data_IF_849820848603
#
_entry.id   IF_849820848603
#
_cell.length_a   1.000
_cell.length_b   1.000
_cell.length_c   1.000
_cell.angle_alpha   90.00
_cell.angle_beta   90.00
_cell.angle_gamma   90.00
#
_symmetry.space_group_name_H-M   'P 1'
#
loop_
_entity.id
_entity.type
_entity.pdbx_description
1 polymer ?
#
# COMPACT_ATOMS: atom_id res chain seq x y z
N UNK A 1 5.11 17.87 -32.94
CA UNK A 1 5.00 17.75 -31.37
C UNK A 1 6.62 18.23 -31.49
N UNK A 2 6.85 18.38 -30.29
CA UNK A 2 8.38 19.12 -29.67
C UNK A 2 9.30 17.90 -29.63
N UNK A 3 10.30 17.28 -30.24
CA UNK A 3 10.60 15.82 -30.04
C UNK A 3 12.08 15.72 -29.08
N UNK A 4 12.31 17.29 -28.45
CA UNK A 4 13.04 17.49 -27.43
C UNK A 4 13.06 17.55 -25.90
N UNK A 5 13.36 17.37 -24.97
CA UNK A 5 12.74 17.05 -23.28
C UNK A 5 14.42 17.10 -22.76
N UNK A 6 14.23 17.81 -22.03
CA UNK A 6 15.26 17.81 -20.72
C UNK A 6 15.12 16.54 -19.79
N UNK A 7 13.55 15.94 -19.39
CA UNK A 7 13.46 14.44 -18.98
C UNK A 7 12.04 13.99 -19.30
N UNK A 8 12.50 12.57 -19.55
CA UNK A 8 11.26 11.92 -19.96
C UNK A 8 10.80 11.06 -18.89
N UNK A 9 9.63 11.43 -18.33
CA UNK A 9 9.10 10.23 -17.56
C UNK A 9 8.42 8.69 -18.11
N UNK A 10 8.79 7.82 -17.45
CA UNK A 10 8.21 6.41 -17.91
C UNK A 10 7.18 5.76 -17.16
N UNK A 11 5.94 5.70 -17.26
CA UNK A 11 5.09 6.06 -16.11
C UNK A 11 4.33 6.56 -15.24
N UNK A 12 3.12 6.84 -15.45
CA UNK A 12 2.21 7.78 -14.71
C UNK A 12 1.44 7.85 -13.56
N UNK A 13 2.22 6.36 -13.06
CA UNK A 13 2.14 6.24 -11.53
C UNK A 13 2.22 6.98 -9.96
N UNK A 14 2.10 6.94 -9.12
CA UNK A 14 2.29 8.05 -8.12
C UNK A 14 3.67 8.09 -8.09
N UNK A 15 4.82 8.22 -7.89
CA UNK A 15 6.04 8.27 -8.18
C UNK A 15 6.22 8.96 -9.85
N UNK A 16 5.62 8.35 -10.88
CA UNK A 16 5.75 8.96 -12.04
C UNK A 16 5.71 10.16 -12.35
N UNK A 17 4.19 10.63 -12.14
CA UNK A 17 3.31 12.04 -12.42
C UNK A 17 4.19 13.17 -11.75
N UNK A 18 4.33 12.61 -9.81
CA UNK A 18 4.75 13.48 -8.80
C UNK A 18 6.19 14.10 -9.59
N UNK A 19 7.11 12.89 -10.00
CA UNK A 19 8.46 13.15 -10.13
C UNK A 19 8.02 14.19 -11.37
N UNK A 20 7.36 13.90 -12.40
CA UNK A 20 6.71 14.85 -13.84
C UNK A 20 6.75 16.70 -13.32
N UNK A 21 5.98 16.26 -12.67
CA UNK A 21 5.45 17.39 -11.80
C UNK A 21 6.32 18.00 -11.45
N UNK A 22 7.28 18.00 -10.75
CA UNK A 22 8.41 17.89 -9.76
C UNK A 22 9.55 18.46 -10.55
N UNK A 23 9.79 18.14 -11.88
CA UNK A 23 10.58 18.29 -12.53
C UNK A 23 10.23 19.59 -13.75
N UNK A 24 8.78 19.37 -13.73
CA UNK A 24 8.38 20.90 -14.09
C UNK A 24 8.35 21.94 -13.71
N UNK A 25 8.00 21.66 -12.41
CA UNK A 25 8.41 22.84 -11.53
C UNK A 25 9.69 23.66 -11.01
N UNK A 26 10.71 22.50 -11.54
CA UNK A 26 11.66 23.34 -11.70
C UNK A 26 13.07 23.67 -13.32
N UNK A 27 11.95 24.10 -13.54
CA UNK A 27 12.05 24.63 -15.09
C UNK A 27 12.27 23.43 -15.76
N UNK A 28 12.04 22.46 -16.10
CA UNK A 28 12.70 21.47 -17.08
C UNK A 28 11.58 20.73 -18.04
N UNK A 29 11.57 20.97 -18.99
CA UNK A 29 11.00 20.58 -19.90
C UNK A 29 10.28 19.09 -20.04
N UNK A 30 9.27 18.70 -19.52
CA UNK A 30 9.20 17.47 -19.06
C UNK A 30 7.93 16.93 -19.99
N UNK A 31 7.97 15.29 -20.56
CA UNK A 31 7.16 14.68 -20.78
C UNK A 31 6.95 13.12 -19.89
N UNK A 32 6.13 12.98 -20.18
CA UNK A 32 5.58 11.76 -19.45
C UNK A 32 4.99 10.83 -20.35
N UNK A 33 5.34 9.26 -20.33
CA UNK A 33 4.52 8.06 -21.05
C UNK A 33 4.11 7.51 -20.17
N UNK A 34 2.60 7.21 -20.59
CA UNK A 34 1.95 6.15 -20.29
C UNK A 34 1.07 5.31 -21.46
N UNK A 35 0.76 4.20 -20.83
CA UNK A 35 0.48 3.30 -21.62
C UNK A 35 -1.03 2.66 -21.08
N UNK A 36 -2.04 2.89 -20.31
CA UNK A 36 -3.23 3.07 -19.88
C UNK A 36 -3.79 4.28 -20.46
N UNK A 37 -5.21 4.44 -20.55
CA UNK A 37 -6.20 5.47 -20.94
C UNK A 37 -6.00 6.31 -20.13
N UNK A 38 -5.73 6.12 -18.89
CA UNK A 38 -5.93 7.24 -18.19
C UNK A 38 -4.81 7.17 -16.53
N UNK A 39 -4.11 8.72 -16.35
CA UNK A 39 -3.15 9.11 -15.52
C UNK A 39 -3.20 8.00 -13.88
N UNK A 40 -2.42 8.23 -13.23
CA UNK A 40 -2.31 7.98 -12.04
C UNK A 40 -2.13 6.42 -11.64
N UNK A 41 -1.80 5.78 -12.34
CA UNK A 41 -1.01 4.10 -12.45
C UNK A 41 -2.43 3.30 -11.43
N UNK A 42 -1.24 2.29 -11.10
CA UNK A 42 -2.01 1.56 -10.57
C UNK A 42 -3.25 1.65 -9.61
N UNK A 43 -2.24 2.85 -8.33
CA UNK A 43 -3.07 3.22 -7.31
C UNK A 43 -4.20 3.99 -7.82
N UNK A 44 -4.18 4.87 -8.33
CA UNK A 44 -5.89 5.66 -8.37
C UNK A 44 -6.64 5.03 -9.40
N UNK A 45 -6.31 4.01 -10.26
CA UNK A 45 -7.00 3.08 -11.24
C UNK A 45 -7.71 1.71 -10.58
N UNK A 46 -6.94 0.86 -10.14
CA UNK A 46 -7.08 -0.43 -9.70
C UNK A 46 -6.33 -1.11 -8.01
N UNK A 47 -6.23 0.31 -7.40
CA UNK A 47 -5.74 -0.09 -6.02
C UNK A 47 -6.02 0.64 -5.06
N UNK A 48 -4.82 1.77 -4.55
CA UNK A 48 -5.55 2.83 -3.35
C UNK A 48 -6.59 2.86 -3.29
N UNK A 49 -6.96 3.65 -4.51
CA UNK A 49 -8.72 4.87 -4.34
C UNK A 49 -9.46 3.80 -4.19
N UNK A 50 -9.67 3.20 -5.97
CA UNK A 50 -10.65 2.11 -5.60
C UNK A 50 -11.16 1.32 -4.34
N UNK A 51 -10.32 0.82 -3.67
CA UNK A 51 -9.50 -0.15 -1.89
C UNK A 51 -10.48 0.69 -1.44
N UNK A 52 -9.83 1.82 -0.53
CA UNK A 52 -9.97 2.84 -0.03
C UNK A 52 -11.57 3.49 0.18
N UNK A 53 -12.14 3.68 -1.34
CA UNK A 53 -13.68 4.18 -1.68
C UNK A 53 -14.28 2.88 -1.16
N UNK A 54 -14.18 1.45 -1.50
CA UNK A 54 -15.00 0.28 -0.53
C UNK A 54 -14.84 0.18 0.16
N UNK A 55 -13.50 0.02 1.06
CA UNK A 55 -13.53 0.31 2.87
C UNK A 55 -14.27 1.14 3.75
N UNK A 56 -14.02 2.04 3.30
CA UNK A 56 -15.52 3.50 4.18
C UNK A 56 -16.59 3.18 3.08
N UNK A 57 -16.79 2.80 2.14
CA UNK A 57 -18.22 2.31 2.39
C UNK A 57 -19.00 1.20 2.67
N UNK A 58 -18.24 0.34 2.66
CA UNK A 58 -18.28 -1.17 3.42
C UNK A 58 -18.42 -1.02 4.79
N UNK A 59 -17.50 -0.33 5.63
CA UNK A 59 -17.71 0.05 7.02
C UNK A 59 -18.66 1.09 7.58
N UNK A 60 -19.11 2.08 6.62
CA UNK A 60 -20.33 2.64 7.09
C UNK A 60 -21.66 1.93 7.00
N UNK A 61 -21.64 1.03 5.83
CA UNK A 61 -23.08 -0.08 5.95
C UNK A 61 -22.56 -0.69 7.18
N UNK A 62 -21.47 -1.31 7.29
CA UNK A 62 -21.39 -2.21 8.85
C UNK A 62 -21.79 -1.36 9.95
N UNK A 63 -21.30 0.15 10.31
CA UNK A 63 -21.60 1.02 11.28
C UNK A 63 -22.99 0.88 11.38
N UNK A 64 -23.77 1.06 10.60
CA UNK A 64 -25.17 1.40 10.21
C UNK A 64 -26.40 0.37 10.47
N UNK A 65 -25.71 -0.95 10.11
CA UNK A 65 -26.11 -2.39 10.66
C UNK A 65 -25.98 -2.41 12.13
N UNK A 66 -24.76 -2.37 13.06
CA UNK A 66 -24.40 -2.74 14.05
C UNK A 66 -24.36 -1.74 15.04
N UNK A 67 -24.39 -0.77 14.79
CA UNK A 67 -23.65 0.50 15.89
C UNK A 67 -24.34 1.60 15.96
N UNK A 68 -25.37 1.89 15.05
CA UNK A 68 -26.27 3.08 14.91
C UNK A 68 -27.16 2.90 16.24
N UNK A 69 -27.83 1.83 16.52
CA UNK A 69 -28.83 1.78 17.38
C UNK A 69 -28.51 1.95 18.81
N UNK A 70 -27.05 1.64 19.04
CA UNK A 70 -26.06 1.76 20.09
C UNK A 70 -25.74 3.28 20.39
N UNK A 71 -26.19 3.92 19.32
CA UNK A 71 -25.64 5.43 19.47
C UNK A 71 -27.31 6.53 19.31
N UNK A 72 -28.24 5.80 19.62
CA UNK A 72 -29.54 6.43 19.30
C UNK A 72 -29.88 6.51 17.80
N UNK A 73 -29.37 6.29 16.74
CA UNK A 73 -30.42 6.39 15.66
C UNK A 73 -30.51 4.92 15.30
N UNK A 74 -31.76 4.95 15.07
CA UNK A 74 -32.49 4.32 14.28
C UNK A 74 -32.88 4.09 12.69
N UNK A 75 -31.83 3.31 12.44
CA UNK A 75 -31.49 2.69 10.71
C UNK A 75 -32.33 1.67 10.02
N UNK A 76 -33.85 2.09 10.21
CA UNK A 76 -34.89 0.93 9.91
C UNK A 76 -34.69 0.75 8.04
N UNK A 77 -34.91 -0.86 7.45
CA UNK A 77 -35.45 -1.26 6.76
C UNK A 77 -33.58 -0.67 5.68
N UNK A 78 -32.44 -0.84 6.38
CA UNK A 78 -30.99 -0.53 5.57
C UNK A 78 -31.11 -1.54 4.55
N UNK A 79 -30.65 -1.20 3.31
CA UNK A 79 -30.64 -1.80 1.96
C UNK A 79 -29.43 -1.97 1.30
N UNK A 80 -28.56 -2.57 1.33
CA UNK A 80 -27.51 -2.11 -0.09
C UNK A 80 -27.84 -2.05 -1.09
N UNK A 81 -27.47 -0.94 -2.13
CA UNK A 81 -27.02 -1.27 -3.56
C UNK A 81 -25.84 -1.18 -3.28
N UNK A 82 -25.35 -2.84 -4.00
CA UNK A 82 -23.70 -2.88 -4.87
C UNK A 82 -23.54 -1.74 -5.96
N UNK A 83 -24.27 -2.00 -7.05
CA UNK A 83 -24.17 -1.34 -8.24
C UNK A 83 -23.72 0.70 -7.56
N UNK A 84 -24.65 1.05 -7.27
CA UNK A 84 -24.27 2.22 -6.66
C UNK A 84 -23.08 2.59 -5.72
N UNK A 85 -23.18 1.65 -4.92
CA UNK A 85 -21.57 1.63 -4.07
C UNK A 85 -20.39 1.94 -5.58
N UNK A 86 -20.41 0.56 -6.21
CA UNK A 86 -19.57 0.64 -7.39
C UNK A 86 -19.67 2.10 -8.14
N UNK A 87 -20.73 2.50 -8.68
CA UNK A 87 -20.53 3.75 -9.22
C UNK A 87 -19.78 4.85 -8.71
N UNK A 88 -20.17 4.85 -7.49
CA UNK A 88 -19.64 6.22 -6.41
C UNK A 88 -17.75 5.64 -6.25
N UNK A 89 -17.36 4.59 -6.22
CA UNK A 89 -16.00 4.20 -6.25
C UNK A 89 -15.47 4.69 -7.48
N UNK A 90 -16.58 4.45 -8.63
CA UNK A 90 -15.70 4.81 -10.13
C UNK A 90 -15.31 6.23 -10.08
N UNK A 91 -16.70 7.14 -9.33
CA UNK A 91 -16.47 8.68 -9.21
C UNK A 91 -15.74 9.13 -8.58
N UNK A 92 -15.31 8.36 -7.57
CA UNK A 92 -13.66 8.75 -7.16
C UNK A 92 -12.80 8.58 -8.18
N UNK A 93 -12.56 7.36 -8.67
CA UNK A 93 -11.21 7.45 -9.68
C UNK A 93 -11.34 8.26 -10.78
N UNK A 94 -12.23 8.23 -10.84
CA UNK A 94 -12.55 9.58 -12.30
C UNK A 94 -11.77 11.22 -12.13
N UNK A 95 -12.86 11.36 -10.99
CA UNK A 95 -12.36 12.75 -9.95
C UNK A 95 -10.63 12.82 -10.03
N UNK A 96 -9.99 12.02 -9.32
CA UNK A 96 -8.93 11.77 -9.43
C UNK A 96 -7.68 11.80 -10.24
N UNK A 97 -8.21 10.88 -11.02
CA UNK A 97 -7.12 10.72 -12.77
C UNK A 97 -7.40 12.01 -13.26
N UNK A 98 -8.82 13.13 -13.30
CA UNK A 98 -8.68 13.49 -14.57
C UNK A 98 -8.12 14.88 -13.40
N UNK A 99 -8.11 15.11 -11.67
CA UNK A 99 -6.63 15.98 -11.37
C UNK A 99 -5.60 15.84 -11.86
N UNK A 100 -5.17 14.72 -12.01
CA UNK A 100 -3.61 14.18 -12.35
C UNK A 100 -3.57 15.29 -13.90
N UNK A 101 -4.84 14.70 -15.34
CA UNK A 101 -4.46 15.57 -16.13
C UNK A 101 -4.23 16.81 -15.88
N UNK A 102 -4.95 17.29 -14.95
CA UNK A 102 -5.42 18.71 -14.86
C UNK A 102 -4.06 19.27 -14.53
N UNK A 103 -3.24 18.56 -13.66
CA UNK A 103 -2.03 19.03 -13.12
C UNK A 103 -0.97 18.73 -14.09
N UNK A 104 -0.82 17.91 -15.19
CA UNK A 104 -0.05 17.95 -16.20
C UNK A 104 -0.52 19.43 -17.04
N UNK A 105 -1.46 19.33 -17.51
CA UNK A 105 -2.11 20.98 -18.38
C UNK A 105 -0.99 22.03 -17.55
N UNK A 106 -1.47 22.69 -16.18
CA UNK A 106 -0.87 23.08 -15.20
C UNK A 106 -0.12 23.87 -15.41
N UNK A 107 0.92 22.40 -15.67
CA UNK A 107 2.32 22.28 -15.35
C UNK A 107 3.07 22.36 -16.84
N UNK A 108 2.25 22.40 -17.83
CA UNK A 108 2.91 22.46 -19.38
C UNK A 108 3.33 20.84 -19.16
N UNK A 109 3.41 19.33 -18.74
CA UNK A 109 3.93 18.36 -18.88
C UNK A 109 3.16 17.80 -19.92
N UNK A 110 4.15 17.34 -21.58
CA UNK A 110 3.53 16.43 -22.27
C UNK A 110 3.09 15.24 -22.11
N UNK A 111 1.70 14.70 -22.19
CA UNK A 111 1.59 13.01 -22.26
C UNK A 111 1.87 12.78 -23.39
N UNK A 112 2.69 11.73 -23.54
CA UNK A 112 2.79 10.69 -24.77
C UNK A 112 2.20 9.25 -24.07
N UNK A 113 0.89 8.89 -25.01
CA UNK A 113 -0.21 8.06 -24.80
C UNK A 113 0.91 6.86 -25.79
N UNK A 114 1.23 5.65 -25.14
CA UNK A 114 2.10 4.49 -25.62
C UNK A 114 2.54 3.68 -24.82
N UNK A 115 3.64 2.43 -25.58
CA UNK A 115 3.99 1.91 -24.38
C UNK A 115 5.65 2.12 -24.57
N UNK A 116 6.10 2.56 -23.84
CA UNK A 116 8.09 3.04 -23.84
C UNK A 116 9.26 2.03 -24.09
N UNK A 117 10.24 2.24 -24.90
CA UNK A 117 11.27 1.58 -24.84
C UNK A 117 12.61 2.60 -24.60
N UNK A 118 13.32 1.94 -24.72
CA UNK A 118 14.66 2.66 -24.59
C UNK A 118 15.92 2.42 -25.11
N UNK A 119 15.64 2.66 -26.43
CA UNK A 119 17.07 2.54 -27.63
C UNK A 119 18.34 2.84 -27.57
N UNK A 120 18.23 4.18 -26.60
CA UNK A 120 19.72 4.70 -26.38
C UNK A 120 19.24 5.71 -25.16
N UNK A 121 20.57 5.61 -24.28
CA UNK A 121 20.65 6.29 -23.08
C UNK A 121 20.14 8.01 -23.16
N UNK A 122 19.70 8.47 -24.28
CA UNK A 122 19.33 9.49 -24.89
C UNK A 122 18.07 9.88 -25.50
N UNK A 123 17.57 8.61 -25.99
CA UNK A 123 15.81 8.44 -26.85
C UNK A 123 15.20 7.37 -26.12
N UNK A 124 14.10 8.02 -26.40
CA UNK A 124 12.89 6.99 -25.72
C UNK A 124 11.94 6.75 -26.98
N UNK A 125 11.71 5.53 -27.32
CA UNK A 125 10.67 5.49 -28.80
C UNK A 125 8.96 4.93 -27.79
N UNK A 126 8.13 5.71 -28.23
CA UNK A 126 6.77 5.75 -28.10
C UNK A 126 5.98 4.53 -29.10
N UNK A 127 5.34 3.53 -28.45
CA UNK A 127 4.85 2.99 -29.68
C UNK A 127 3.25 3.02 -29.01
N UNK A 128 2.10 4.09 -30.18
CA UNK A 128 1.00 4.04 -29.82
C UNK A 128 0.00 2.61 -29.84
N UNK A 129 -1.45 2.93 -29.81
CA UNK A 129 -2.62 2.04 -29.97
C UNK A 129 -2.53 1.43 -31.36
N UNK A 130 -2.17 2.20 -32.30
CA UNK A 130 -1.63 1.79 -33.65
C UNK A 130 -0.59 1.08 -34.35
N UNK A 131 0.41 1.04 -33.27
CA UNK A 131 1.52 0.33 -33.06
C UNK A 131 2.35 1.45 -34.17
N UNK A 132 2.09 2.37 -34.38
CA UNK A 132 3.55 3.76 -34.76
C UNK A 132 4.20 4.07 -33.38
N UNK A 133 5.64 4.49 -33.95
CA UNK A 133 6.89 4.59 -33.23
C UNK A 133 6.74 5.51 -33.43
N UNK A 134 7.36 6.24 -32.48
CA UNK A 134 7.61 7.74 -31.98
C UNK A 134 9.11 7.68 -31.51
N UNK A 135 10.09 8.27 -32.06
CA UNK A 135 11.60 8.65 -31.06
C UNK A 135 11.15 10.22 -30.50
N UNK A 136 11.41 10.31 -29.09
CA UNK A 136 11.98 11.67 -28.40
C UNK A 136 13.22 11.59 -27.73
N UNK A 137 13.75 12.59 -28.29
CA UNK A 137 15.27 12.84 -27.37
C UNK A 137 14.84 13.57 -26.18
N UNK A 138 15.99 12.87 -25.25
CA UNK A 138 15.66 13.52 -24.22
C UNK A 138 17.25 13.46 -23.39
N UNK A 139 17.77 14.25 -22.41
CA UNK A 139 18.79 14.40 -21.63
C UNK A 139 18.63 12.76 -20.20
N UNK A 140 17.49 13.08 -19.66
CA UNK A 140 17.31 12.08 -18.82
C UNK A 140 16.03 11.12 -18.76
N UNK A 141 16.69 10.22 -18.42
CA UNK A 141 15.12 9.10 -18.34
C UNK A 141 14.66 8.06 -16.94
N UNK A 142 13.20 8.68 -16.57
CA UNK A 142 12.92 7.91 -15.18
C UNK A 142 12.58 6.86 -15.55
N UNK A 143 12.75 5.76 -15.11
CA UNK A 143 11.34 4.60 -15.10
C UNK A 143 10.94 4.43 -13.71
N UNK A 144 9.21 4.69 -14.08
CA UNK A 144 8.41 4.62 -12.75
C UNK A 144 7.11 3.35 -12.86
N UNK A 145 7.64 2.62 -13.77
CA UNK A 145 6.86 1.58 -14.28
C UNK A 145 5.43 1.02 -13.14
N UNK A 146 5.88 0.90 -12.28
CA UNK A 146 5.35 0.43 -10.92
C UNK A 146 5.74 -1.07 -10.65
N UNK A 147 4.46 -1.44 -10.48
CA UNK A 147 4.22 -3.25 -10.02
C UNK A 147 3.24 -3.81 -10.60
N UNK A 148 3.01 -5.20 -10.64
CA UNK A 148 1.95 -5.82 -11.01
C UNK A 148 1.95 -7.15 -9.74
N UNK A 149 0.29 -7.73 -10.04
CA UNK A 149 0.24 -8.98 -9.47
C UNK A 149 0.88 -9.93 -9.62
N UNK A 150 1.18 -10.74 -8.70
CA UNK A 150 1.99 -12.32 -8.53
C UNK A 150 0.72 -13.06 -8.48
N UNK A 151 1.15 -14.14 -9.31
CA UNK A 151 0.32 -15.21 -9.08
C UNK A 151 1.12 -16.77 -8.27
N UNK A 152 0.33 -17.55 -7.90
CA UNK A 152 1.06 -19.23 -8.12
C UNK A 152 1.91 -19.60 -8.94
N UNK A 153 2.61 -20.45 -9.14
CA UNK A 153 2.94 -21.47 -9.94
C UNK A 153 1.38 -22.15 -10.46
N UNK A 154 0.95 -22.99 -11.70
CA UNK A 154 -0.13 -23.26 -12.03
C UNK A 154 -1.56 -22.56 -11.72
N UNK A 155 -1.29 -21.47 -10.78
CA UNK A 155 -2.87 -20.35 -10.88
C UNK A 155 -2.88 -19.44 -12.06
N UNK A 156 -4.30 -19.78 -12.65
CA UNK A 156 -4.11 -18.77 -13.93
C UNK A 156 -5.87 -17.78 -13.17
N UNK A 157 -4.97 -16.49 -13.19
CA UNK A 157 -6.08 -15.42 -13.07
C UNK A 157 -6.31 -14.93 -14.56
N UNK A 158 -7.99 -15.35 -14.20
CA UNK A 158 -8.95 -15.26 -15.44
C UNK A 158 -10.01 -13.81 -14.82
N UNK A 159 -9.75 -12.94 -14.05
CA UNK A 159 -10.23 -12.01 -13.94
C UNK A 159 -11.69 -12.42 -13.54
N UNK A 160 -12.39 -13.65 -13.35
CA UNK A 160 -13.82 -13.69 -13.83
C UNK A 160 -13.94 -14.73 -12.54
N UNK A 161 -13.31 -15.82 -12.25
CA UNK A 161 -13.11 -16.72 -10.81
C UNK A 161 -12.34 -16.82 -10.05
N UNK A 162 -11.03 -16.54 -10.62
CA UNK A 162 -10.07 -16.22 -9.86
C UNK A 162 -9.41 -14.99 -10.42
N UNK A 163 -9.10 -14.21 -9.30
CA UNK A 163 -9.24 -13.02 -9.39
C UNK A 163 -7.72 -11.96 -8.99
N UNK A 164 -7.28 -10.95 -9.30
CA UNK A 164 -6.49 -10.63 -9.44
C UNK A 164 -7.03 -9.54 -7.71
N UNK A 165 -6.16 -8.56 -7.38
CA UNK A 165 -7.00 -7.13 -6.45
C UNK A 165 -7.69 -6.53 -7.37
N UNK A 166 -7.63 -6.11 -8.70
CA UNK A 166 -8.16 -5.42 -9.35
C UNK A 166 -9.54 -5.52 -10.36
N UNK A 167 -9.51 -7.61 -10.03
CA UNK A 167 -10.85 -7.67 -10.35
C UNK A 167 -11.91 -7.81 -9.04
N UNK A 168 -11.29 -8.03 -7.60
CA UNK A 168 -11.55 -8.23 -6.31
C UNK A 168 -12.45 -6.73 -6.25
N UNK A 169 -11.72 -6.23 -6.68
CA UNK A 169 -12.05 -3.93 -6.74
C UNK A 169 -13.27 -4.26 -7.75
N UNK A 170 -13.97 -5.12 -8.82
CA UNK A 170 -14.80 -4.96 -9.97
C UNK A 170 -16.15 -5.16 -9.82
N UNK A 171 -16.43 -6.60 -8.62
CA UNK A 171 -17.47 -7.37 -8.46
C UNK A 171 -18.35 -6.55 -8.83
N UNK A 172 -19.22 -7.80 -9.56
CA UNK A 172 -20.77 -6.94 -10.24
C UNK A 172 -22.23 -7.42 -8.81
N UNK A 173 -21.16 -8.74 -8.49
CA UNK A 173 -22.37 -9.43 -7.60
C UNK A 173 -21.12 -9.68 -6.06
N UNK A 174 -22.10 -9.58 -4.79
CA UNK A 174 -21.42 -9.92 -3.54
C UNK A 174 -21.24 -12.06 -3.94
N UNK A 175 -19.82 -11.90 -3.80
CA UNK A 175 -19.89 -13.96 -3.92
C UNK A 175 -19.94 -13.91 -2.35
N UNK A 176 -21.17 -14.83 -2.57
CA UNK A 176 -21.42 -16.24 -1.56
C UNK A 176 -20.12 -16.36 -0.50
N UNK A 177 -19.29 -17.13 -0.94
CA UNK A 177 -17.85 -17.40 -0.44
C UNK A 177 -16.94 -17.20 -1.12
N UNK A 178 -16.41 -16.21 -0.85
CA UNK A 178 -14.61 -15.71 -0.94
C UNK A 178 -13.68 -16.66 -0.79
N UNK A 179 -12.59 -16.87 -0.87
CA UNK A 179 -11.35 -17.54 -0.45
C UNK A 179 -10.35 -16.49 -1.22
N UNK A 180 -9.64 -16.17 0.11
CA UNK A 180 -7.88 -15.18 -0.33
C UNK A 180 -6.90 -15.92 -0.09
N UNK A 181 -6.44 -16.09 -0.70
CA UNK A 181 -4.79 -16.54 -1.43
C UNK A 181 -4.00 -15.70 -0.82
N UNK A 182 -3.69 -15.73 0.62
CA UNK A 182 -2.27 -14.08 0.89
C UNK A 182 -2.74 -13.39 2.34
N UNK A 183 -2.35 -13.47 3.40
CA UNK A 183 -2.67 -12.98 4.52
C UNK A 183 -1.97 -11.32 4.51
N UNK A 184 -1.30 -10.90 3.74
CA UNK A 184 -0.78 -9.85 3.45
C UNK A 184 -2.29 -8.39 3.04
N UNK A 185 -1.55 -7.01 3.34
CA UNK A 185 -2.88 -6.03 3.64
C UNK A 185 -3.22 -6.15 2.27
N UNK A 186 -3.01 -5.98 1.39
CA UNK A 186 -4.07 -6.15 0.00
C UNK A 186 -5.07 -7.21 0.07
N UNK A 187 -5.06 -8.69 0.34
CA UNK A 187 -5.75 -9.58 0.95
C UNK A 187 -6.31 -9.57 2.08
N UNK A 188 -6.36 -8.59 3.27
CA UNK A 188 -7.36 -8.41 4.38
C UNK A 188 -8.11 -7.02 3.98
N UNK A 189 -7.55 -6.34 3.30
CA UNK A 189 -8.23 -4.76 3.09
C UNK A 189 -9.72 -5.68 2.15
N UNK A 190 -9.59 -6.02 1.22
CA UNK A 190 -10.43 -6.74 0.47
C UNK A 190 -11.14 -8.04 0.82
N UNK A 191 -10.75 -8.75 1.86
CA UNK A 191 -11.53 -9.66 2.94
C UNK A 191 -12.16 -8.67 3.79
N UNK A 192 -12.26 -7.76 4.54
CA UNK A 192 -12.47 -7.02 5.26
C UNK A 192 -14.15 -6.27 4.36
N UNK A 193 -14.03 -6.08 3.20
CA UNK A 193 -15.16 -5.31 2.22
C UNK A 193 -15.52 -5.85 1.78
N UNK A 194 -15.50 -7.73 1.62
CA UNK A 194 -15.95 -8.27 1.16
C UNK A 194 -16.87 -8.95 2.56
N UNK A 195 -16.52 -9.47 3.61
CA UNK A 195 -17.32 -9.85 4.82
C UNK A 195 -18.25 -8.59 5.11
N UNK A 196 -18.20 -7.38 5.19
CA UNK A 196 -18.96 -6.72 5.72
C UNK A 196 -20.09 -6.28 4.69
N UNK A 197 -20.19 -7.19 3.85
CA UNK A 197 -21.18 -6.92 2.72
C UNK A 197 -21.50 -8.35 2.61
N UNK A 198 -21.58 -9.04 3.27
CA UNK A 198 -22.33 -10.43 3.69
C UNK A 198 -21.47 -11.58 2.91
N UNK A 199 -20.29 -11.82 2.72
CA UNK A 199 -19.59 -12.89 1.87
C UNK A 199 -19.17 -13.45 3.24
N UNK A 200 -18.87 -14.78 3.11
CA UNK A 200 -18.11 -15.67 3.75
C UNK A 200 -16.70 -15.66 3.25
N UNK A 201 -15.63 -15.31 4.58
CA UNK A 201 -14.81 -15.31 3.90
C UNK A 201 -13.59 -16.61 4.42
N UNK A 202 -12.74 -16.73 3.45
CA UNK A 202 -11.66 -17.72 4.40
C UNK A 202 -10.52 -17.47 3.69
N UNK A 203 -9.33 -17.12 4.66
CA UNK A 203 -8.16 -15.83 4.05
C UNK A 203 -7.03 -17.38 4.71
N UNK A 204 -6.25 -17.73 3.18
CA UNK A 204 -5.36 -19.09 3.28
C UNK A 204 -3.53 -18.43 3.23
N UNK A 205 -3.22 -18.41 4.04
CA UNK A 205 -1.77 -17.69 4.44
C UNK A 205 -1.10 -19.06 4.36
N UNK A 206 0.42 -19.22 3.75
CA UNK A 206 1.27 -19.97 4.06
C UNK A 206 2.00 -19.73 5.57
N UNK A 207 2.21 -18.86 5.75
CA UNK A 207 3.04 -18.31 6.99
C UNK A 207 2.05 -18.69 8.47
N UNK A 208 2.64 -18.77 9.45
CA UNK A 208 1.95 -18.56 10.65
C UNK A 208 1.36 -17.85 11.31
N UNK A 209 1.24 -16.84 10.53
CA UNK A 209 0.79 -14.92 11.14
C UNK A 209 0.29 -14.15 9.56
N UNK A 210 -0.29 -13.30 9.91
CA UNK A 210 -0.76 -12.45 8.86
C UNK A 210 0.17 -11.25 8.77
N UNK A 211 -0.03 -10.65 7.97
CA UNK A 211 1.12 -9.05 7.71
C UNK A 211 2.40 -9.38 8.27
N UNK A 212 3.16 -10.02 7.35
CA UNK A 212 4.66 -10.24 7.29
C UNK A 212 4.79 -9.06 7.27
N UNK A 213 6.39 -8.69 8.19
CA UNK A 213 7.07 -7.78 7.83
C UNK A 213 6.19 -6.57 8.86
N UNK A 214 5.26 -6.51 9.68
CA UNK A 214 4.84 -5.84 10.48
C UNK A 214 5.11 -6.45 11.83
N UNK A 215 5.26 -5.61 12.98
CA UNK A 215 5.49 -6.23 14.22
C UNK A 215 4.67 -7.11 15.06
N UNK A 216 4.99 -8.53 15.38
CA UNK A 216 4.44 -9.56 15.16
C UNK A 216 3.31 -9.09 16.68
N UNK A 217 3.30 -8.90 17.37
CA UNK A 217 2.51 -7.99 18.72
C UNK A 217 1.26 -7.20 17.59
N UNK A 218 1.26 -6.27 16.76
CA UNK A 218 0.39 -6.21 16.15
C UNK A 218 -0.34 -7.24 15.25
N UNK A 219 0.77 -8.04 14.77
CA UNK A 219 0.55 -9.20 13.96
C UNK A 219 -0.72 -10.12 14.59
N UNK A 220 -0.48 -10.38 15.87
CA UNK A 220 -1.07 -11.43 16.73
C UNK A 220 -2.60 -10.71 17.26
N UNK A 221 -2.44 -9.32 17.45
CA UNK A 221 -3.53 -8.95 17.80
C UNK A 221 -4.65 -8.43 16.34
N UNK A 222 -3.88 -8.45 15.56
CA UNK A 222 -5.13 -7.79 14.49
C UNK A 222 -5.43 -8.96 13.73
N UNK A 223 -4.90 -9.83 14.15
CA UNK A 223 -5.71 -11.63 14.21
C UNK A 223 -6.45 -11.60 15.01
N UNK A 224 -6.64 -11.38 16.14
CA UNK A 224 -7.77 -11.86 16.85
C UNK A 224 -9.16 -10.96 16.75
N UNK A 225 -8.75 -9.82 15.93
CA UNK A 225 -9.94 -8.46 15.96
C UNK A 225 -9.84 -9.22 14.47
N UNK A 226 -9.58 -9.28 13.64
CA UNK A 226 -10.51 -10.01 11.94
C UNK A 226 -10.64 -11.44 12.40
N UNK A 227 -10.52 -11.99 13.42
CA UNK A 227 -11.50 -13.48 13.69
C UNK A 227 -12.71 -13.28 14.01
N UNK A 228 -12.73 -12.14 15.48
CA UNK A 228 -13.69 -12.07 15.88
C UNK A 228 -15.36 -10.81 14.89
N UNK A 229 -14.56 -10.69 13.99
CA UNK A 229 -15.33 -9.96 12.67
C UNK A 229 -15.57 -11.03 12.08
N UNK A 230 -15.21 -12.65 12.35
CA UNK A 230 -15.66 -13.34 11.23
C UNK A 230 -15.37 -13.61 9.90
N UNK A 231 -13.73 -13.29 9.97
CA UNK A 231 -13.34 -13.54 8.81
C UNK A 231 -11.76 -14.93 9.54
N UNK A 232 -12.18 -16.04 8.22
CA UNK A 232 -11.95 -17.10 8.97
C UNK A 232 -10.45 -17.30 8.19
N UNK A 233 -9.56 -17.89 9.29
CA UNK A 233 -8.36 -17.89 8.90
C UNK A 233 -7.56 -19.50 8.50
N UNK A 234 -6.79 -20.20 7.34
CA UNK A 234 -5.80 -21.38 7.57
C UNK A 234 -4.70 -20.97 6.95
N UNK A 235 -3.99 -20.64 8.22
CA UNK A 235 -2.13 -19.73 8.45
C UNK A 235 -1.92 -21.25 8.63
N UNK A 236 -0.71 -21.51 8.16
CA UNK A 236 0.26 -22.42 7.86
C UNK A 236 0.11 -23.23 6.71
N UNK A 237 -0.60 -22.58 5.50
CA UNK A 237 -1.41 -23.26 4.83
C UNK A 237 -0.85 -22.98 3.17
N UNK A 238 0.06 -24.49 2.80
CA UNK A 238 -0.13 -24.45 1.42
C UNK A 238 -1.04 -24.25 0.06
N UNK A 239 -1.05 -23.36 -0.64
CA UNK A 239 -2.97 -23.77 -1.35
C UNK A 239 -1.26 -24.79 -2.90
N UNK A 240 -2.13 -25.71 -2.98
CA UNK A 240 -1.18 -26.50 -3.86
C UNK A 240 -1.92 -26.39 -5.61
N UNK A 241 -3.14 -25.90 -5.57
CA UNK A 241 -4.20 -26.21 -6.61
C UNK A 241 -5.31 -25.15 -6.75
N UNK A 242 -6.06 -24.49 -8.14
CA UNK A 242 -7.22 -23.96 -8.13
C UNK A 242 -7.86 -24.45 -9.17
N UNK A 243 -9.18 -24.89 -9.31
CA UNK A 243 -9.62 -25.48 -10.43
C UNK A 243 -10.92 -24.48 -10.67
N UNK A 244 -11.70 -24.44 -12.18
CA UNK A 244 -12.85 -23.78 -11.88
C UNK A 244 -13.83 -25.08 -12.17
N UNK A 245 -14.98 -25.62 -12.08
CA UNK A 245 -15.60 -26.37 -12.09
C UNK A 245 -17.11 -26.11 -11.77
N UNK A 246 -17.92 -25.65 -13.24
CA UNK A 246 -19.27 -25.04 -13.02
C UNK A 246 -19.36 -23.93 -12.72
N UNK A 247 -18.39 -23.18 -13.16
CA UNK A 247 -18.17 -21.39 -12.42
C UNK A 247 -18.06 -21.21 -10.57
N UNK A 248 -17.78 -22.34 -10.65
CA UNK A 248 -17.12 -22.51 -8.83
C UNK A 248 -15.70 -22.57 -8.68
N UNK A 249 -14.96 -21.85 -8.44
CA UNK A 249 -13.67 -22.50 -7.82
C UNK A 249 -13.36 -23.53 -6.59
N UNK A 250 -12.34 -24.47 -6.54
CA UNK A 250 -12.11 -25.49 -6.09
C UNK A 250 -10.77 -25.16 -5.43
N UNK A 251 -9.99 -24.65 -4.59
CA UNK A 251 -9.38 -24.27 -4.05
C UNK A 251 -8.31 -25.40 -2.89
N UNK A 252 -7.41 -26.29 -3.35
CA UNK A 252 -6.81 -27.35 -2.70
C UNK A 252 -5.92 -27.03 -1.97
N UNK A 253 -5.38 -27.15 -0.87
CA UNK A 253 -4.15 -26.57 0.36
C UNK A 253 -4.09 -27.49 0.80
N UNK A 254 -2.65 -27.41 1.92
CA UNK A 254 -2.37 -28.57 2.58
C UNK A 254 -1.60 -27.69 3.36
N UNK A 255 -1.90 -27.82 4.98
CA UNK A 255 -1.37 -27.69 6.36
C UNK A 255 0.05 -27.65 6.31
N UNK A 256 0.78 -26.92 6.91
CA UNK A 256 2.90 -26.87 6.71
C UNK A 256 2.94 -27.77 7.93
N UNK A 257 2.24 -28.01 8.85
CA UNK A 257 2.52 -28.45 10.09
C UNK A 257 2.16 -30.09 10.29
N UNK A 258 1.23 -30.54 10.08
CA UNK A 258 0.55 -31.74 9.74
C UNK A 258 0.23 -32.60 8.61
N UNK A 259 0.73 -32.37 7.65
CA UNK A 259 0.25 -32.07 6.27
C UNK A 259 -0.87 -32.95 5.67
N UNK A 260 -1.92 -32.40 6.43
CA UNK A 260 -3.41 -32.30 6.36
C UNK A 260 -3.73 -31.77 5.29
N UNK A 261 -4.44 -32.60 4.13
CA UNK A 261 -4.91 -31.34 2.67
C UNK A 261 -6.82 -31.58 3.01
N UNK A 262 -6.93 -30.31 2.50
CA UNK A 262 -8.24 -29.96 2.33
C UNK A 262 -8.38 -29.33 1.17
N UNK A 263 -9.91 -28.88 1.25
CA UNK A 263 -10.56 -28.12 -0.06
C UNK A 263 -11.18 -27.56 0.64
N UNK A 264 -11.62 -26.47 -0.40
CA UNK A 264 -12.72 -25.62 -0.54
C UNK A 264 -13.22 -25.12 -1.55
N UNK A 265 -14.44 -25.08 -1.78
CA UNK A 265 -15.46 -24.83 -3.04
C UNK A 265 -16.14 -23.37 -2.75
N UNK A 266 -15.61 -22.22 -3.52
CA UNK A 266 -16.34 -21.10 -3.35
C UNK A 266 -16.43 -20.54 -4.48
N UNK A 267 -17.30 -19.18 -4.68
CA UNK A 267 -17.26 -18.76 -5.89
C UNK A 267 -16.31 -17.55 -6.50
N UNK A 268 -15.94 -17.34 -5.94
CA UNK A 268 -14.26 -16.39 -6.45
C UNK A 268 -12.95 -16.67 -5.25
N UNK A 269 -12.08 -16.54 -6.12
CA UNK A 269 -10.73 -16.77 -5.79
C UNK A 269 -9.80 -15.24 -5.58
N UNK A 270 -9.79 -14.71 -5.06
CA UNK A 270 -8.49 -13.67 -4.35
C UNK A 270 -7.06 -13.78 -4.42
N UNK A 271 -6.29 -13.84 -5.63
CA UNK A 271 -5.06 -14.27 -5.29
C UNK A 271 -4.57 -12.71 -4.57
N UNK A 272 -3.84 -12.95 -3.70
CA UNK A 272 -3.13 -11.67 -3.17
C UNK A 272 -1.58 -12.14 -2.32
N UNK A 273 -1.08 -12.77 -3.44
CA UNK A 273 0.13 -13.77 -2.35
C UNK A 273 1.14 -12.04 -3.20
N UNK A 274 1.39 -10.95 -3.42
CA UNK A 274 2.22 -10.08 -3.64
C UNK A 274 2.35 -9.80 -4.87
N UNK A 275 3.64 -8.30 -4.68
CA UNK A 275 3.70 -7.94 -6.01
C UNK A 275 4.53 -7.89 -7.12
N UNK A 276 4.96 -7.92 -8.30
CA UNK A 276 6.30 -7.88 -9.11
C UNK A 276 6.58 -6.67 -9.97
N UNK A 277 7.81 -6.05 -10.14
CA UNK A 277 8.35 -5.15 -10.75
C UNK A 277 8.04 -5.31 -12.25
N UNK A 278 7.42 -4.40 -12.92
CA UNK A 278 6.81 -4.44 -14.09
C UNK A 278 7.37 -4.03 -14.92
N UNK A 279 8.69 -4.49 -15.42
CA UNK A 279 9.87 -4.35 -16.37
C UNK A 279 9.52 -5.24 -17.06
N UNK A 280 8.76 -4.70 -18.51
CA UNK A 280 9.04 -5.26 -19.86
C UNK A 280 10.36 -5.20 -20.51
N UNK A 281 10.15 -6.27 -21.32
CA UNK A 281 11.69 -6.99 -22.33
C UNK A 281 12.54 -5.78 -23.15
N UNK A 282 11.59 -4.61 -23.61
CA UNK A 282 11.79 -3.18 -24.17
C UNK A 282 12.95 -2.45 -22.98
N UNK A 283 12.18 -2.64 -22.19
CA UNK A 283 13.05 -1.83 -20.86
C UNK A 283 14.16 -2.59 -20.65
N UNK A 284 14.39 -3.85 -20.32
CA UNK A 284 15.20 -4.76 -20.06
C UNK A 284 16.62 -4.83 -21.11
N UNK A 285 15.88 -4.82 -22.20
CA UNK A 285 16.89 -5.03 -23.16
C UNK A 285 18.13 -3.76 -23.42
N UNK A 286 17.61 -2.56 -22.76
CA UNK A 286 18.27 -1.56 -22.87
C UNK A 286 20.15 -1.51 -22.15
N UNK A 287 20.03 -2.91 -21.46
CA UNK A 287 21.24 -3.25 -20.44
C UNK A 287 21.05 -2.60 -19.30
N UNK A 288 20.24 -2.15 -19.07
CA UNK A 288 20.07 -1.67 -17.19
C UNK A 288 20.18 -3.10 -16.76
N UNK A 289 20.65 -2.94 -15.21
CA UNK A 289 21.06 -4.15 -14.28
C UNK A 289 19.88 -4.10 -13.55
N UNK A 290 19.79 -5.78 -13.27
CA UNK A 290 18.69 -5.94 -12.71
C UNK A 290 19.32 -7.37 -11.42
N UNK A 291 18.57 -6.58 -10.33
CA UNK A 291 19.12 -7.84 -9.14
C UNK A 291 18.52 -9.13 -9.80
N UNK A 292 19.02 -10.12 -8.42
CA UNK A 292 18.08 -11.55 -8.28
C UNK A 292 16.65 -11.87 -8.46
N UNK A 293 15.69 -10.85 -7.96
CA UNK A 293 14.39 -10.41 -7.63
C UNK A 293 13.86 -10.19 -9.13
N UNK A 294 14.71 -9.47 -10.11
CA UNK A 294 14.65 -9.09 -11.28
C UNK A 294 13.78 -7.24 -10.94
N UNK A 295 14.51 -6.18 -10.18
CA UNK A 295 14.15 -5.07 -9.47
C UNK A 295 15.25 -4.31 -10.20
N UNK A 296 15.14 -3.02 -10.80
CA UNK A 296 16.23 -2.45 -11.13
C UNK A 296 17.41 -1.76 -10.11
N UNK A 297 18.12 -2.08 -9.98
CA UNK A 297 19.69 -2.09 -9.13
C UNK A 297 19.67 -0.34 -9.72
N UNK A 298 20.01 0.77 -8.39
CA UNK A 298 20.39 1.81 -8.55
C UNK A 298 21.08 2.57 -7.14
N UNK A 299 22.09 3.29 -7.40
CA UNK A 299 23.02 4.19 -6.57
C UNK A 299 22.34 5.15 -5.43
N UNK A 300 22.84 5.60 -4.88
CA UNK A 300 22.17 6.89 -3.56
C UNK A 300 21.46 7.40 -4.37
N UNK A 301 21.89 7.80 -5.51
CA UNK A 301 21.09 9.15 -6.33
C UNK A 301 20.03 8.47 -7.87
N UNK A 302 19.60 7.60 -7.46
CA UNK A 302 18.50 6.95 -7.97
C UNK A 302 18.97 6.57 -9.44
N UNK A 303 20.27 6.85 -9.90
CA UNK A 303 20.37 6.57 -11.33
C UNK A 303 21.11 5.04 -11.22
N UNK A 304 20.64 4.47 -12.32
CA UNK A 304 20.87 3.10 -13.10
C UNK A 304 22.11 2.48 -13.21
N UNK A 305 22.60 1.77 -13.72
CA UNK A 305 23.89 0.73 -13.78
C UNK A 305 24.14 2.13 -15.81
N UNK A 306 23.32 2.84 -15.62
CA UNK A 306 23.64 3.23 -17.06
C UNK A 306 23.57 5.37 -16.61
N UNK A 307 24.52 5.95 -17.13
CA UNK A 307 24.30 7.33 -16.84
C UNK A 307 23.10 7.98 -17.20
N UNK A 308 22.19 8.76 -16.57
CA UNK A 308 21.11 9.53 -16.90
C UNK A 308 20.19 8.96 -17.19
N UNK A 309 20.38 7.45 -16.68
CA UNK A 309 18.96 6.68 -16.72
C UNK A 309 18.78 6.72 -15.04
N UNK A 310 17.46 7.14 -14.33
CA UNK A 310 16.97 6.74 -13.30
C UNK A 310 15.78 5.99 -13.15
N UNK A 311 15.30 5.29 -11.88
CA UNK A 311 14.65 4.27 -11.75
C UNK A 311 14.19 4.57 -10.04
N UNK A 312 12.66 4.94 -10.38
CA UNK A 312 11.52 5.22 -9.46
C UNK A 312 10.64 3.73 -8.71
N UNK A 313 10.30 3.90 -7.21
CA UNK A 313 9.50 3.30 -7.34
C UNK A 313 8.99 1.34 -7.14
N UNK A 314 8.24 1.24 -7.45
CA UNK A 314 8.05 -0.38 -7.46
C UNK A 314 9.15 -0.96 -8.18
N UNK A 315 9.58 -0.50 -8.84
CA UNK A 315 10.93 -1.21 -10.14
C UNK A 315 11.86 -1.52 -9.37
N UNK A 316 12.65 -0.38 -8.43
CA UNK A 316 13.86 -0.65 -7.74
C UNK A 316 14.12 -1.41 -6.55
N UNK A 317 15.13 -1.98 -6.86
CA UNK A 317 15.86 -2.68 -5.11
C UNK A 317 16.05 -1.83 -3.83
N UNK A 318 15.31 -0.75 -4.02
CA UNK A 318 14.83 -0.07 -2.58
C UNK A 318 13.84 0.22 -2.04
N UNK A 319 13.75 -0.22 -0.59
CA UNK A 319 12.38 0.34 0.01
C UNK A 319 11.11 -0.89 0.06
N UNK A 320 9.80 -0.73 0.25
CA UNK A 320 9.13 -1.28 0.09
C UNK A 320 8.03 -0.82 -1.00
N UNK A 321 6.90 -1.28 -1.53
CA UNK A 321 6.53 -1.22 -2.73
C UNK A 321 4.87 -0.39 -2.05
N UNK A 322 5.20 1.04 -1.62
CA UNK A 322 4.15 2.18 -1.02
C UNK A 322 4.45 3.23 -2.48
N UNK A 323 3.01 3.86 -2.57
CA UNK A 323 2.92 5.09 -3.71
C UNK A 323 3.78 6.44 -2.85
N UNK A 324 3.37 6.64 -1.58
CA UNK A 324 4.07 7.55 -0.90
C UNK A 324 5.67 7.59 -0.95
N UNK A 325 5.99 6.22 -0.81
CA UNK A 325 7.82 6.15 -0.89
C UNK A 325 8.23 6.43 -2.64
N UNK A 326 7.51 5.77 -3.71
CA UNK A 326 7.46 6.50 -4.74
C UNK A 326 7.76 7.67 -5.27
N UNK A 327 6.11 8.61 -4.36
CA UNK A 327 6.17 10.01 -4.56
C UNK A 327 7.34 10.73 -4.28
N UNK A 328 7.70 10.68 -3.21
CA UNK A 328 9.02 11.33 -2.35
C UNK A 328 10.38 10.73 -3.38
N UNK A 329 10.67 9.39 -3.58
CA UNK A 329 11.81 9.13 -4.46
C UNK A 329 11.69 9.99 -6.05
N UNK A 330 10.08 10.28 -6.60
CA UNK A 330 10.21 10.92 -8.08
C UNK A 330 10.23 12.46 -7.53
N UNK A 331 10.37 13.35 -6.01
CA UNK A 331 10.60 14.21 -5.53
C UNK A 331 12.04 14.35 -5.73
N UNK A 332 12.72 13.60 -5.05
CA UNK A 332 14.17 13.49 -5.14
C UNK A 332 14.79 13.38 -6.24
N UNK A 333 14.66 12.56 -7.36
CA UNK A 333 15.09 12.58 -8.61
C UNK A 333 15.06 13.45 -9.06
N UNK A 334 13.90 14.38 -8.84
CA UNK A 334 13.37 15.65 -9.51
C UNK A 334 14.44 16.57 -9.25
N UNK A 335 14.59 16.70 -8.07
CA UNK A 335 15.63 17.32 -7.40
C UNK A 335 16.99 17.33 -8.00
N UNK A 336 17.45 15.96 -7.76
CA UNK A 336 18.94 15.70 -8.40
C UNK A 336 19.31 15.91 -9.85
N UNK A 337 18.15 15.77 -10.33
CA UNK A 337 18.32 16.20 -12.36
C UNK A 337 18.28 18.00 -12.52
N UNK A 338 17.88 18.48 -11.57
CA UNK A 338 17.97 19.74 -11.03
C UNK A 338 19.08 20.21 -10.41
N UNK A 339 20.28 19.69 -10.31
CA UNK A 339 21.18 19.93 -9.65
C UNK A 339 21.29 20.02 -8.30
N UNK A 340 19.98 19.77 -7.63
CA UNK A 340 20.08 19.99 -6.10
C UNK A 340 20.13 18.77 -5.17
N UNK A 341 20.30 18.88 -4.09
CA UNK A 341 20.25 17.58 -3.08
C UNK A 341 18.62 16.59 -2.61
N UNK A 342 18.34 15.63 -3.84
CA UNK A 342 17.45 15.17 -3.20
C UNK A 342 17.71 14.30 -2.23
N UNK A 343 16.95 14.01 -1.26
CA UNK A 343 16.89 13.17 -0.03
C UNK A 343 15.24 11.81 -0.19
N UNK A 344 15.46 10.91 -0.09
CA UNK A 344 14.60 9.84 1.15
C UNK A 344 14.61 9.36 2.28
N UNK A 345 14.73 9.86 3.27
CA UNK A 345 14.77 8.66 4.43
C UNK A 345 13.59 7.31 4.75
N UNK A 346 14.54 6.33 4.09
CA UNK A 346 13.68 4.74 4.26
C UNK A 346 13.60 4.09 5.68
N UNK A 347 14.17 4.93 6.43
CA UNK A 347 13.93 4.22 7.98
C UNK A 347 12.26 5.32 8.67
N UNK A 348 12.43 5.91 7.86
CA UNK A 348 10.65 6.75 8.31
C UNK A 348 9.83 6.65 7.07
N UNK A 349 9.75 5.73 6.77
CA UNK A 349 8.53 5.58 5.32
C UNK A 349 7.86 4.97 6.35
N UNK A 350 6.24 5.11 6.47
CA UNK A 350 5.00 4.99 7.23
C UNK A 350 4.58 3.45 6.44
N UNK A 351 4.10 2.64 6.98
CA UNK A 351 2.89 1.62 6.39
C UNK A 351 1.73 1.51 7.13
N UNK A 352 0.36 1.27 6.24
CA UNK A 352 -0.65 1.31 6.63
C UNK A 352 -1.45 0.77 6.35
N UNK A 353 -2.51 -0.22 7.10
CA UNK A 353 -3.47 -0.98 5.98
C UNK A 353 -4.82 -0.33 6.69
N UNK A 354 -5.64 -0.13 5.92
CA UNK A 354 -7.20 0.80 6.08
C UNK A 354 -8.22 -0.36 6.52
N UNK A 355 -7.91 -1.38 7.03
CA UNK A 355 -9.18 -1.92 7.47
C UNK A 355 -9.86 -1.46 8.42
N UNK A 356 -10.80 -1.85 9.46
CA UNK A 356 -11.23 -0.89 10.69
C UNK A 356 -10.95 -2.15 11.94
N UNK A 357 -10.16 -1.81 13.09
CA UNK A 357 -9.61 -0.54 13.08
C UNK A 357 -8.23 -0.64 11.75
N UNK A 358 -7.87 0.27 11.77
CA UNK A 358 -6.28 0.54 10.76
C UNK A 358 -5.03 0.24 11.63
N UNK A 359 -4.31 -0.43 10.69
CA UNK A 359 -3.11 -1.10 11.49
C UNK A 359 -1.91 0.08 10.92
N UNK A 360 -0.94 0.62 11.07
CA UNK A 360 0.40 1.52 11.27
C UNK A 360 1.39 1.39 12.09
N UNK A 361 2.47 1.64 11.01
CA UNK A 361 3.78 1.65 11.53
C UNK A 361 4.59 2.34 10.74
N UNK A 362 5.80 2.84 11.63
CA UNK A 362 7.18 3.39 10.95
C UNK A 362 8.40 2.92 12.20
N UNK A 363 9.63 2.75 11.13
CA UNK A 363 10.80 2.14 11.46
C UNK A 363 10.58 0.87 11.65
N UNK A 364 11.35 0.33 13.02
CA UNK A 364 12.26 -0.43 12.92
C UNK A 364 11.03 -2.16 13.72
N UNK A 365 10.76 -3.46 13.45
CA UNK A 365 9.73 -4.00 14.41
C UNK A 365 10.65 -4.62 15.61
N UNK A 366 10.23 -5.13 16.75
CA UNK A 366 11.19 -5.38 17.40
C UNK A 366 11.87 -7.01 17.32
N UNK A 367 11.44 -7.96 16.36
CA UNK A 367 12.17 -8.52 15.66
C UNK A 367 12.97 -8.16 15.28
N UNK A 368 13.24 -7.31 13.82
CA UNK A 368 14.62 -6.61 13.65
C UNK A 368 15.64 -5.87 14.83
N UNK A 369 15.02 -5.21 15.93
CA UNK A 369 16.09 -4.93 16.86
C UNK A 369 16.33 -5.75 17.09
N UNK A 370 15.82 -7.25 17.68
CA UNK A 370 16.49 -8.37 18.20
C UNK A 370 17.32 -8.92 17.16
N UNK A 371 17.43 -8.99 16.00
CA UNK A 371 17.86 -9.71 15.25
C UNK A 371 19.46 -8.58 15.17
N UNK A 372 19.31 -7.41 15.38
CA UNK A 372 20.10 -6.54 14.82
C UNK A 372 21.12 -6.58 16.23
N UNK A 373 20.57 -6.94 17.35
CA UNK A 373 21.31 -6.82 18.70
C UNK A 373 21.45 -5.28 19.30
N UNK A 374 20.24 -4.60 19.15
CA UNK A 374 20.31 -3.69 19.39
C UNK A 374 19.52 -3.64 21.10
N UNK A 375 20.13 -2.64 21.87
CA UNK A 375 19.33 -2.78 23.41
C UNK A 375 18.12 -1.37 23.28
N UNK A 376 16.96 -2.02 23.65
CA UNK A 376 15.67 -1.42 23.45
C UNK A 376 14.89 -1.09 24.57
N UNK A 377 13.95 -0.51 24.79
CA UNK A 377 12.93 -0.27 25.86
C UNK A 377 11.15 -0.10 25.01
N UNK A 378 10.60 -0.40 25.38
CA UNK A 378 9.14 -0.66 24.76
C UNK A 378 8.28 0.05 25.97
N UNK A 379 7.40 0.75 25.42
CA UNK A 379 6.25 1.32 25.68
C UNK A 379 5.26 0.79 25.13
N UNK A 380 4.09 0.27 25.68
CA UNK A 380 2.75 0.52 25.00
C UNK A 380 1.63 1.17 25.83
N UNK A 381 0.84 1.56 24.99
CA UNK A 381 -0.69 1.63 26.08
C UNK A 381 -1.60 1.71 24.96
N UNK A 382 -2.86 0.79 25.22
CA UNK A 382 -4.54 0.22 25.20
C UNK A 382 -5.37 1.81 24.96
N UNK A 383 -5.65 1.65 23.28
CA UNK A 383 -6.93 2.58 23.35
C UNK A 383 -7.87 2.47 24.24
N UNK A 384 -8.02 0.98 24.92
CA UNK A 384 -9.23 0.59 26.22
C UNK A 384 -9.22 1.75 27.29
N UNK A 385 -7.45 2.32 27.27
CA UNK A 385 -7.75 3.90 28.30
C UNK A 385 -8.01 5.00 27.89
N UNK A 386 -7.95 4.92 26.25
CA UNK A 386 -7.63 6.64 25.74
C UNK A 386 -9.52 7.12 25.87
N UNK A 387 -9.84 8.26 26.29
CA UNK A 387 -11.01 8.65 26.42
C UNK A 387 -11.70 8.80 25.29
N UNK A 388 -10.83 9.30 24.12
CA UNK A 388 -11.49 9.35 22.76
C UNK A 388 -12.04 8.41 22.12
N UNK A 389 -10.76 7.30 22.39
CA UNK A 389 -11.42 5.89 21.54
C UNK A 389 -12.78 5.73 22.84
N UNK A 390 -13.42 5.40 23.81
CA UNK A 390 -14.11 5.38 24.64
C UNK A 390 -15.38 6.06 24.15
N UNK A 391 -15.21 7.44 23.83
CA UNK A 391 -16.44 8.34 23.52
C UNK A 391 -17.26 7.63 22.21
N UNK A 392 -16.17 7.82 20.86
CA UNK A 392 -16.42 6.80 19.66
C UNK A 392 -16.57 5.63 19.81
N UNK A 393 -16.38 4.49 21.17
CA UNK A 393 -16.72 2.94 20.84
C UNK A 393 -15.79 2.16 19.73
N UNK A 394 -14.48 2.74 20.30
CA UNK A 394 -13.50 2.32 19.10
C UNK A 394 -12.11 1.86 19.93
N UNK A 395 -12.63 1.23 21.00
CA UNK A 395 -11.42 0.56 21.90
C UNK A 395 -10.35 0.18 21.79
N UNK A 396 -10.50 -1.11 20.22
CA UNK A 396 -9.70 -1.95 20.14
C UNK A 396 -8.24 -1.59 19.69
N UNK A 397 -7.11 -2.07 20.04
CA UNK A 397 -5.79 -2.04 19.59
C UNK A 397 -4.75 -0.99 20.52
N UNK A 398 -3.61 -0.72 20.35
CA UNK A 398 -3.13 -0.24 21.12
C UNK A 398 -1.71 0.43 20.41
N UNK A 399 -1.10 1.32 20.84
CA UNK A 399 0.20 1.68 20.06
C UNK A 399 1.27 1.39 21.11
N UNK A 400 2.22 0.99 20.38
CA UNK A 400 3.81 0.76 20.60
C UNK A 400 4.94 1.40 20.45
N UNK A 401 5.45 2.02 21.13
CA UNK A 401 6.84 2.48 20.64
C UNK A 401 7.77 1.80 21.46
N UNK A 402 9.11 1.62 20.61
CA UNK A 402 10.31 1.46 20.41
C UNK A 402 11.73 2.38 20.69
N UNK A 403 12.30 2.43 21.84
CA UNK A 403 13.91 3.41 21.36
C UNK A 403 14.88 2.54 21.90
N UNK A 404 15.81 3.07 21.51
CA UNK A 404 17.26 2.82 21.91
C UNK A 404 17.41 3.05 23.44
N UNK A 405 17.72 2.11 24.17
CA UNK A 405 17.79 1.73 25.55
C UNK A 405 18.81 3.23 26.19
N UNK A 406 19.52 3.56 25.28
CA UNK A 406 21.01 4.56 25.62
C UNK A 406 20.28 5.86 25.34
N UNK A 407 20.17 6.36 24.14
CA UNK A 407 19.72 7.51 23.65
C UNK A 407 18.32 8.04 23.93
N UNK A 408 17.37 6.95 24.27
CA UNK A 408 16.16 7.63 24.05
C UNK A 408 15.16 7.60 22.55
N UNK A 409 16.49 7.60 21.65
CA UNK A 409 15.71 7.71 20.30
C UNK A 409 14.70 6.67 19.64
N UNK A 410 13.67 7.42 18.88
CA UNK A 410 12.64 6.69 18.72
C UNK A 410 13.40 5.66 17.09
N UNK A 411 13.52 4.58 17.45
CA UNK A 411 13.45 3.01 16.62
C UNK A 411 12.25 2.31 15.77
N UNK A 412 11.34 2.49 16.73
CA UNK A 412 10.08 2.01 15.71
C UNK A 412 8.87 2.17 16.52
N UNK A 413 7.96 2.38 15.57
CA UNK A 413 6.46 2.69 16.09
C UNK A 413 5.44 1.39 15.32
N UNK A 414 4.62 0.57 15.87
CA UNK A 414 3.64 0.18 15.48
C UNK A 414 1.90 0.67 16.20
N UNK A 415 1.14 0.16 15.66
CA UNK A 415 -0.31 0.61 15.92
C UNK A 415 -1.50 0.07 15.22
N UNK A 416 -2.04 -0.03 16.19
CA UNK A 416 -3.52 -0.58 15.80
C UNK A 416 -4.48 0.37 16.45
N UNK A 417 -5.48 1.10 15.50
CA UNK A 417 -6.37 2.28 16.25
C UNK A 417 -7.55 2.40 14.74
N UNK A 418 -8.77 3.12 15.22
CA UNK A 418 -9.59 3.54 14.35
C UNK A 418 -8.75 4.40 13.46
N UNK A 419 -7.88 5.05 13.56
CA UNK A 419 -7.32 6.41 12.98
C UNK A 419 -5.84 6.15 12.87
N UNK A 420 -5.29 5.18 12.71
CA UNK A 420 -3.84 4.49 13.24
C UNK A 420 -3.55 5.09 11.20
N UNK A 421 -3.98 5.59 10.45
CA UNK A 421 -3.03 6.02 9.53
C UNK A 421 -2.97 7.44 9.18
N UNK A 422 -3.33 8.00 10.42
CA UNK A 422 -3.65 9.88 10.29
C UNK A 422 -2.50 9.85 11.68
N UNK A 423 -3.02 9.28 12.56
CA UNK A 423 -1.63 9.38 13.66
C UNK A 423 -0.24 8.77 13.28
N UNK A 424 0.02 8.19 12.24
CA UNK A 424 1.42 7.79 12.05
C UNK A 424 2.12 8.91 11.61
N UNK A 425 1.63 9.39 10.83
CA UNK A 425 2.23 10.44 10.62
C UNK A 425 3.13 12.04 11.58
N UNK A 426 2.48 11.60 12.62
CA UNK A 426 3.13 12.35 13.57
C UNK A 426 4.27 11.51 14.20
N UNK A 427 4.33 10.30 14.00
CA UNK A 427 5.73 9.74 14.48
C UNK A 427 6.65 9.04 13.19
N UNK A 428 6.44 9.25 12.19
CA UNK A 428 6.92 9.94 10.56
C UNK A 428 7.82 10.71 10.97
N UNK A 429 7.29 11.90 11.31
CA UNK A 429 8.04 13.53 11.50
C UNK A 429 8.93 13.40 12.99
N UNK A 430 8.25 12.97 14.26
CA UNK A 430 9.31 12.38 14.90
C UNK A 430 10.67 11.77 14.57
N UNK A 431 10.65 10.66 13.87
CA UNK A 431 11.50 9.70 13.68
C UNK A 431 12.28 10.59 12.55
N UNK A 432 12.39 11.19 11.13
CA UNK A 432 12.76 12.11 10.58
C UNK A 432 13.52 12.91 11.42
N UNK A 433 12.89 14.12 12.81
CA UNK A 433 13.62 14.75 13.32
C UNK A 433 14.73 13.80 14.19
N UNK A 434 14.59 12.62 14.53
CA UNK A 434 15.14 11.99 15.58
C UNK A 434 15.01 12.18 17.08
N UNK A 435 13.67 12.27 17.03
CA UNK A 435 13.25 12.48 18.59
C UNK A 435 13.37 11.50 19.58
N UNK A 436 13.27 11.34 20.63
CA UNK A 436 13.48 11.12 21.94
C UNK A 436 11.98 10.78 22.09
N UNK A 437 11.84 9.26 22.81
CA UNK A 437 10.43 9.38 23.59
C UNK A 437 10.17 10.24 24.70
N UNK A 438 11.18 10.82 25.19
CA UNK A 438 11.11 12.25 26.42
C UNK A 438 10.19 13.34 25.21
N UNK A 439 10.64 13.81 24.05
CA UNK A 439 10.26 14.92 23.42
C UNK A 439 9.07 14.48 23.08
N UNK A 440 8.47 12.98 22.79
CA UNK A 440 6.64 12.98 22.31
C UNK A 440 6.13 12.79 23.93
N UNK A 441 6.46 12.89 24.92
CA UNK A 441 5.42 12.16 25.97
C UNK A 441 5.46 13.86 26.52
N UNK A 442 6.34 14.66 26.31
CA UNK A 442 6.67 16.17 26.85
C UNK A 442 5.67 17.17 25.64
N UNK A 443 5.70 16.53 24.51
CA UNK A 443 4.95 17.26 23.38
C UNK A 443 3.36 17.62 24.11
N UNK A 444 2.61 18.41 24.05
CA UNK A 444 1.41 18.61 24.51
C UNK A 444 0.50 18.40 23.28
N UNK A 445 -0.30 17.31 23.68
CA UNK A 445 -1.50 16.44 23.32
C UNK A 445 -3.01 17.33 23.09
N UNK A 446 -3.64 17.70 22.49
CA UNK A 446 -4.83 18.04 22.42
C UNK A 446 -5.59 16.82 23.42
N UNK A 447 -6.48 17.33 24.54
CA UNK A 447 -7.77 16.34 24.75
C UNK A 447 -8.92 16.81 24.57
N UNK A 448 -9.81 15.85 24.57
CA UNK A 448 -9.64 14.59 24.11
C UNK A 448 -9.29 14.10 22.66
N UNK A 449 -8.69 13.50 22.57
CA UNK A 449 -7.97 13.23 20.94
C UNK A 449 -7.30 11.61 21.25
N UNK A 450 -7.65 11.11 20.12
CA UNK A 450 -6.72 9.51 20.08
C UNK A 450 -4.88 9.73 20.04
N UNK A 451 -4.56 11.03 19.71
CA UNK A 451 -3.24 10.61 19.70
C UNK A 451 -2.61 10.93 21.32
N UNK A 452 -3.33 11.26 22.17
CA UNK A 452 -2.60 11.41 23.64
C UNK A 452 -2.22 10.11 23.86
N UNK A 453 -2.76 8.52 23.36
CA UNK A 453 -2.52 7.53 23.12
C UNK A 453 -0.93 7.38 23.04
N UNK A 454 -0.44 8.12 21.68
CA UNK A 454 0.85 7.92 21.59
C UNK A 454 2.29 8.71 22.53
N UNK A 455 1.49 9.73 23.03
CA UNK A 455 2.47 10.69 24.34
C UNK A 455 1.88 9.10 25.73
N UNK A 456 1.15 8.75 26.33
CA UNK A 456 0.67 8.09 27.24
C UNK A 456 1.71 6.39 26.48
N UNK A 457 1.67 6.00 25.37
CA UNK A 457 3.07 5.02 24.94
C UNK A 457 4.17 5.49 24.93
N UNK A 458 4.52 7.00 24.99
CA UNK A 458 6.16 7.52 25.08
C UNK A 458 6.18 7.12 26.58
N UNK A 459 5.18 7.68 27.49
CA UNK A 459 5.70 7.98 28.80
C UNK A 459 5.33 6.41 29.77
N UNK A 460 5.10 5.17 28.72
CA UNK A 460 5.57 3.84 29.46
C UNK A 460 6.42 3.40 28.97
N UNK A 461 7.47 4.04 28.23
CA UNK A 461 8.73 3.59 27.67
C UNK A 461 9.37 3.36 29.37
N UNK A 462 9.21 4.73 30.29
CA UNK A 462 9.83 4.56 31.53
C UNK A 462 8.83 3.99 32.43
N UNK A 463 7.85 3.15 32.10
CA UNK A 463 7.24 3.16 32.76
C UNK A 463 6.24 3.70 33.60
N UNK A 464 5.84 5.26 32.89
CA UNK A 464 5.61 6.27 33.76
C UNK A 464 4.28 6.54 33.08
N UNK A 465 3.16 5.84 32.54
CA UNK A 465 1.64 6.44 32.03
C UNK A 465 1.16 6.67 32.58
N UNK A 466 0.02 7.77 32.59
CA UNK A 466 -0.73 8.64 33.43
C UNK A 466 -2.18 7.46 34.01
N UNK A 467 -2.57 7.41 32.62
CA UNK A 467 -3.90 6.29 32.53
C UNK A 467 -3.79 5.55 32.69
N UNK A 468 -3.09 4.47 32.33
CA UNK A 468 -2.39 2.92 32.58
C UNK A 468 -1.47 2.09 33.45
#
# INVERSE_FOLDING_TARGET
MDSNFDVIVIGAGPGGYVCAIKCAQLGLKTACVESSKTLGGTCLNVGCIPSKSLLNSSEMYRKAQKEFNNLGIEANNLKLNLAKMMNNKNKSVLALTKGVEFLFKKNKITHLRGKASIPTKSTVTVTDDLKKKTNFKTKNIVIGTGSVPTSLPGIKIDEKTIVSSAGALSFDKIPKELVVIGGGYIGLELSSVWKRLGSKVTVIEFLDHIIPGMDKDISTEFLKILNKQGINFKLNSKVTGVSVVKNKAVVDFTNNKNATRERIQCDKVLVAVGRKSNISADISSSGIKLDSQNKIQVNEKFETSIKNIFAIGDVINKGPMLAHKAEDEGIAVAEIIAGQAGHVNYDAIPAVIYTSPEVAMVGKTEEQIIKEKIKYKVGKFPFLANSRAKVNSETEGFVKIIVDEKTDRVLGVSMISAVAGTMIAELALAMEFGASAEDIARTCHAHPTHSEAIKEAAMAVDKKPIHF
#
